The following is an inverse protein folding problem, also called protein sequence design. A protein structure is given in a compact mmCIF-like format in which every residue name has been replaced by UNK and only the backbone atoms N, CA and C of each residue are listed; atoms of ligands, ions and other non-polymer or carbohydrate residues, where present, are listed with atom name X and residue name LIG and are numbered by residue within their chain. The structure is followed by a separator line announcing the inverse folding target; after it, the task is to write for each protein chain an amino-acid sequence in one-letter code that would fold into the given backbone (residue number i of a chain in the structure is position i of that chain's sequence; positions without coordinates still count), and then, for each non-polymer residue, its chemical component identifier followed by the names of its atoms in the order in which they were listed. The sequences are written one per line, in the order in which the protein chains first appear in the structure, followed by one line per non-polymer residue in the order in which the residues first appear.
data_IF_262520912398
#
_entry.id   IF_262520912398
#
_cell.length_a   1.000
_cell.length_b   1.000
_cell.length_c   1.000
_cell.angle_alpha   90.00
_cell.angle_beta   90.00
_cell.angle_gamma   90.00
#
_symmetry.space_group_name_H-M   'P 1'
#
loop_
_entity.id
_entity.type
_entity.pdbx_description
1 polymer ?
#
# COMPACT_ATOMS: atom_id res chain seq x y z
N UNK A 1 -16.67 -19.89 -15.60
CA UNK A 1 -16.64 -20.93 -14.47
C UNK A 1 -15.45 -19.82 -13.46
N UNK A 2 -16.35 -20.09 -11.84
CA UNK A 2 -15.32 -19.42 -11.23
C UNK A 2 -14.43 -18.34 -11.06
N UNK A 3 -15.46 -16.88 -10.54
CA UNK A 3 -14.93 -15.90 -10.21
C UNK A 3 -14.17 -16.57 -8.37
N UNK A 4 -12.96 -16.08 -8.63
CA UNK A 4 -12.57 -17.13 -7.29
C UNK A 4 -12.80 -15.37 -6.22
N UNK A 5 -13.05 -16.42 -4.94
CA UNK A 5 -13.44 -14.82 -3.87
C UNK A 5 -12.57 -14.01 -4.00
N UNK A 6 -12.39 -12.85 -4.11
CA UNK A 6 -11.49 -12.15 -3.42
C UNK A 6 -10.59 -12.11 -2.48
N UNK A 7 -9.55 -12.32 -2.32
CA UNK A 7 -8.44 -12.78 -1.25
C UNK A 7 -8.35 -11.80 -0.36
N UNK A 8 -9.52 -10.16 -0.22
CA UNK A 8 -9.53 -9.52 0.46
C UNK A 8 -8.38 -9.32 1.69
N UNK A 9 -8.48 -10.40 2.23
CA UNK A 9 -7.81 -10.99 3.36
C UNK A 9 -6.31 -11.52 3.47
N UNK A 10 -5.91 -11.40 1.95
CA UNK A 10 -4.86 -12.16 1.68
C UNK A 10 -3.98 -10.86 1.25
N UNK A 11 -2.53 -10.50 2.31
CA UNK A 11 -2.17 -9.49 1.68
C UNK A 11 -1.27 -9.71 0.48
N UNK A 12 -0.77 -8.36 -0.32
CA UNK A 12 -0.62 -8.63 -1.46
C UNK A 12 1.03 -8.08 -0.85
N UNK A 13 2.36 -8.47 -1.77
CA UNK A 13 3.30 -8.38 -1.62
C UNK A 13 3.71 -7.13 -2.67
N UNK A 14 4.64 -6.21 -1.45
CA UNK A 14 4.66 -5.12 -2.12
C UNK A 14 6.64 -4.66 -1.80
N UNK A 15 6.89 -4.13 -2.73
CA UNK A 15 8.71 -3.85 -3.08
C UNK A 15 8.85 -2.52 -2.62
N UNK A 16 9.69 -2.48 -1.35
CA UNK A 16 10.06 -0.98 -1.06
C UNK A 16 11.35 -0.04 -2.05
N UNK A 17 10.50 0.74 -2.43
CA UNK A 17 11.45 1.26 -3.82
C UNK A 17 12.34 2.53 -2.74
N UNK A 18 12.29 3.29 -1.94
CA UNK A 18 13.24 4.06 -1.46
C UNK A 18 12.93 4.71 0.25
N UNK A 19 13.53 5.21 0.44
CA UNK A 19 12.76 5.54 2.21
C UNK A 19 13.29 6.93 2.05
N UNK A 20 12.71 8.02 2.39
CA UNK A 20 13.28 9.11 2.18
C UNK A 20 13.25 9.85 3.76
N UNK A 21 14.06 10.46 4.21
CA UNK A 21 14.10 11.01 5.65
C UNK A 21 13.55 12.74 5.34
N UNK A 22 12.10 13.16 5.89
CA UNK A 22 12.35 14.39 5.99
C UNK A 22 11.88 15.38 6.73
N UNK A 23 12.07 14.81 8.05
CA UNK A 23 12.31 15.48 9.13
C UNK A 23 12.68 14.45 10.44
N UNK A 24 13.49 15.01 11.28
CA UNK A 24 13.94 13.95 12.89
C UNK A 24 12.72 13.27 13.15
N UNK A 25 13.27 12.04 13.04
CA UNK A 25 12.17 10.82 13.29
C UNK A 25 11.08 10.67 12.30
N UNK A 26 10.94 11.21 11.12
CA UNK A 26 9.88 11.26 10.24
C UNK A 26 10.51 10.62 8.80
N UNK A 27 9.91 9.38 8.41
CA UNK A 27 10.74 8.51 7.13
C UNK A 27 9.05 8.70 6.63
N UNK A 28 9.61 8.55 5.16
CA UNK A 28 8.37 8.79 3.86
C UNK A 28 8.86 7.28 3.21
N UNK A 29 8.18 6.02 3.09
CA UNK A 29 8.62 5.26 2.27
C UNK A 29 7.67 5.16 1.11
N UNK A 30 8.68 4.98 0.13
CA UNK A 30 7.99 4.69 -1.23
C UNK A 30 7.88 3.11 -1.75
N UNK A 31 6.61 2.75 -1.92
CA UNK A 31 6.60 1.17 -2.55
C UNK A 31 5.68 0.70 -3.62
N UNK A 32 5.51 0.04 -4.06
CA UNK A 32 4.72 -0.37 -5.16
C UNK A 32 4.33 -1.90 -5.00
N UNK A 33 3.10 -2.90 -5.45
CA UNK A 33 2.39 -4.11 -5.35
C UNK A 33 3.70 -4.71 -6.31
N UNK A 34 4.30 -5.80 -5.90
CA UNK A 34 5.11 -7.10 -7.11
C UNK A 34 4.27 -7.21 -8.03
N UNK A 35 2.88 -7.37 -8.00
CA UNK A 35 2.48 -7.86 -9.22
C UNK A 35 1.95 -6.05 -9.88
N UNK A 36 2.01 -6.00 -10.85
CA UNK A 36 1.29 -4.36 -11.71
C UNK A 36 -0.14 -4.22 -11.95
N UNK A 37 -0.66 -5.75 -11.78
CA UNK A 37 -2.38 -5.66 -11.89
C UNK A 37 -2.71 -5.25 -10.44
N UNK A 38 -1.95 -5.74 -9.48
CA UNK A 38 -2.72 -5.09 -8.15
C UNK A 38 -2.11 -3.71 -7.57
N UNK A 39 -1.11 -3.12 -8.09
CA UNK A 39 -0.75 -1.57 -8.53
C UNK A 39 -1.92 -1.03 -9.20
N UNK A 40 -2.30 -1.13 -10.64
CA UNK A 40 -3.18 -0.60 -10.84
C UNK A 40 -4.76 -0.85 -10.60
N UNK A 41 -5.10 -1.68 -9.65
CA UNK A 41 -6.13 -2.17 -8.74
C UNK A 41 -6.40 -1.12 -8.17
N UNK A 42 -4.96 -0.61 -7.01
CA UNK A 42 -5.13 -0.17 -6.03
C UNK A 42 -5.09 1.09 -6.02
N UNK A 43 -5.16 2.07 -7.42
CA UNK A 43 -5.28 3.56 -7.63
C UNK A 43 -6.63 3.85 -7.50
N UNK A 44 -7.65 3.40 -6.82
CA UNK A 44 -8.73 3.94 -6.18
C UNK A 44 -9.38 3.70 -4.87
N UNK A 45 -8.21 3.89 -3.44
CA UNK A 45 -8.57 4.13 -2.45
C UNK A 45 -9.69 5.02 -2.16
N UNK A 46 -10.64 5.48 -1.48
CA UNK A 46 -11.83 6.36 -1.15
C UNK A 46 -11.10 7.06 0.54
N UNK A 47 -11.01 8.11 0.81
CA UNK A 47 -10.73 8.88 1.42
C UNK A 47 -11.63 8.21 2.92
N UNK A 48 -10.83 8.21 4.03
CA UNK A 48 -10.57 7.54 5.20
C UNK A 48 -10.44 6.23 5.04
N UNK A 49 -9.56 5.27 4.08
CA UNK A 49 -9.14 4.08 4.14
C UNK A 49 -7.28 4.45 4.42
N UNK A 50 -7.00 3.20 4.80
CA UNK A 50 -5.71 2.99 5.35
C UNK A 50 -4.87 1.59 4.91
N UNK A 51 -3.59 1.72 4.54
CA UNK A 51 -3.27 0.15 4.58
C UNK A 51 -2.80 -0.56 5.76
N UNK A 52 -3.05 -1.86 5.87
CA UNK A 52 -2.63 -2.49 6.54
C UNK A 52 -1.33 -3.24 6.55
N UNK A 53 -0.32 -2.82 7.05
CA UNK A 53 1.20 -3.34 6.58
C UNK A 53 1.65 -4.14 7.11
N UNK A 54 1.85 -5.71 6.87
CA UNK A 54 2.42 -6.95 7.61
C UNK A 54 3.92 -6.75 6.99
N UNK A 55 4.96 -6.89 8.26
CA UNK A 55 6.25 -6.83 8.04
C UNK A 55 6.72 -8.24 8.74
N UNK A 56 7.17 -9.10 8.00
CA UNK A 56 7.72 -10.49 8.08
C UNK A 56 8.52 -10.16 9.60
N UNK A 57 8.17 -11.51 10.40
CA UNK A 57 8.73 -11.58 11.58
C UNK A 57 8.49 -10.68 12.63
N UNK A 58 7.94 -9.49 12.27
CA UNK A 58 7.91 -8.25 13.24
C UNK A 58 6.59 -7.97 13.64
N UNK A 59 5.55 -8.47 13.07
CA UNK A 59 4.04 -7.55 12.97
C UNK A 59 3.66 -6.61 11.90
N UNK A 60 2.09 -6.57 12.38
CA UNK A 60 1.60 -5.44 11.64
C UNK A 60 1.24 -4.10 12.15
N UNK A 61 1.20 -3.11 11.21
CA UNK A 61 0.40 -2.01 11.41
C UNK A 61 0.00 -0.97 10.02
N UNK A 62 -1.45 -0.39 10.99
CA UNK A 62 -1.89 0.52 9.76
C UNK A 62 -1.22 1.67 9.75
N UNK A 63 -1.00 2.34 8.09
CA UNK A 63 -0.38 3.01 7.87
C UNK A 63 -1.43 3.76 7.27
N UNK A 64 -1.43 5.40 7.27
CA UNK A 64 -2.51 6.04 6.42
C UNK A 64 -2.01 6.54 4.92
N UNK A 65 -2.61 6.28 3.61
CA UNK A 65 -2.24 6.52 2.31
C UNK A 65 -2.71 8.27 2.13
N UNK A 66 -1.56 8.68 2.35
CA UNK A 66 -2.13 10.36 1.70
C UNK A 66 -2.17 10.38 0.15
N UNK A 67 -3.35 10.74 0.12
CA UNK A 67 -3.30 11.43 -1.26
C UNK A 67 -2.16 11.58 -2.03
N UNK A 68 -1.79 11.17 -3.16
CA UNK A 68 -1.22 12.04 -3.96
C UNK A 68 -1.39 12.95 -4.15
N UNK A 69 -1.39 14.21 -4.06
CA UNK A 69 -1.52 15.74 -5.28
C UNK A 69 -1.79 15.81 -6.54
N UNK A 70 -1.32 15.12 -6.95
CA UNK A 70 -0.78 14.49 -8.55
C UNK A 70 -2.06 13.54 -9.25
N UNK A 71 -2.66 12.82 -8.26
CA UNK A 71 -3.82 11.77 -8.68
C UNK A 71 -5.16 12.70 -9.10
N UNK A 72 -5.31 12.88 -10.48
CA UNK A 72 -6.53 13.01 -10.82
C UNK A 72 -7.89 12.18 -10.14
N UNK A 73 -9.02 12.94 -9.74
CA UNK A 73 -10.07 12.34 -9.26
C UNK A 73 -10.57 11.34 -10.31
#
# INVERSE_FOLDING_TARGET
MSSRPDQLYLPKLAVLDRVVDEIAEVRTFYWHFEDPAEQAAFKRFKPGQFAQVSLFGIGEFPASLPPSPTEDE
#
